data_IF_465486562038
#
_entry.id   IF_465486562038
#
_cell.length_a   1.000
_cell.length_b   1.000
_cell.length_c   1.000
_cell.angle_alpha   90.00
_cell.angle_beta   90.00
_cell.angle_gamma   90.00
#
_symmetry.space_group_name_H-M   'P 1'
#
loop_
_entity.id
_entity.type
_entity.pdbx_description
1 polymer ?
#
# COMPACT_ATOMS: atom_id res chain seq x y z
N UNK A 1 9.33 -56.42 6.57
CA UNK A 1 8.01 -56.00 7.07
C UNK A 1 7.51 -54.62 5.63
N UNK A 2 7.76 -55.14 4.34
CA UNK A 2 7.48 -54.19 3.28
C UNK A 2 7.18 -54.81 1.96
N UNK A 3 6.93 -56.10 2.23
CA UNK A 3 6.61 -56.86 1.46
C UNK A 3 5.18 -57.57 1.27
N UNK A 4 4.20 -57.87 2.44
CA UNK A 4 3.05 -57.58 2.60
C UNK A 4 2.12 -56.66 1.89
N UNK A 5 2.57 -55.66 1.66
CA UNK A 5 1.62 -54.51 1.90
C UNK A 5 1.54 -54.56 -0.12
N UNK A 6 2.39 -54.95 -0.60
CA UNK A 6 2.08 -55.09 -2.12
C UNK A 6 1.38 -56.29 -2.99
N UNK A 7 1.17 -57.13 -2.11
CA UNK A 7 0.45 -58.29 -2.48
C UNK A 7 -1.06 -58.12 -2.24
N UNK A 8 -1.57 -57.05 -1.30
CA UNK A 8 -3.22 -57.09 -1.04
C UNK A 8 -3.28 -55.92 -2.25
N UNK A 9 -2.84 -54.84 -2.70
CA UNK A 9 -3.15 -53.57 -3.90
C UNK A 9 -3.14 -54.96 -5.08
N UNK A 10 -2.23 -55.85 -5.36
CA UNK A 10 -1.94 -56.23 -6.82
C UNK A 10 -3.23 -57.59 -6.94
N UNK A 11 -4.11 -57.62 -5.59
CA UNK A 11 -5.09 -58.96 -5.90
C UNK A 11 -6.72 -58.35 -5.53
N UNK A 12 -6.75 -56.72 -5.79
CA UNK A 12 -7.51 -56.18 -5.87
C UNK A 12 -8.07 -55.48 -7.27
N UNK A 13 -7.07 -55.48 -8.00
CA UNK A 13 -6.95 -54.89 -9.55
C UNK A 13 -7.64 -56.26 -10.46
N UNK A 14 -7.35 -57.35 -10.15
CA UNK A 14 -7.71 -58.61 -11.17
C UNK A 14 -9.14 -58.78 -10.85
N UNK A 15 -9.99 -57.89 -10.04
CA UNK A 15 -11.29 -58.38 -9.77
C UNK A 15 -12.45 -57.63 -10.41
N UNK A 16 -11.51 -56.43 -11.89
CA UNK A 16 -12.59 -55.93 -12.73
C UNK A 16 -12.22 -55.37 -14.01
N UNK A 17 -11.39 -56.54 -14.42
CA UNK A 17 -11.77 -56.64 -15.59
C UNK A 17 -11.60 -57.93 -16.48
N UNK A 18 -13.27 -58.22 -16.07
CA UNK A 18 -13.51 -59.46 -16.94
C UNK A 18 -15.08 -58.88 -17.62
N UNK A 19 -14.96 -58.67 -18.75
CA UNK A 19 -16.51 -58.60 -19.66
C UNK A 19 -15.75 -58.66 -20.95
N UNK A 20 -15.72 -60.41 -21.15
CA UNK A 20 -15.88 -60.75 -22.43
C UNK A 20 -16.84 -60.51 -22.68
N UNK A 21 -17.08 -60.02 -24.23
CA UNK A 21 -18.28 -60.53 -25.19
C UNK A 21 -17.37 -60.11 -26.42
N UNK A 22 -17.81 -61.40 -26.85
CA UNK A 22 -17.04 -61.98 -28.53
C UNK A 22 -17.54 -61.13 -29.37
N UNK A 23 -16.36 -60.97 -30.16
CA UNK A 23 -16.79 -60.26 -31.38
C UNK A 23 -16.75 -61.47 -32.31
N UNK A 24 -17.79 -61.72 -32.60
CA UNK A 24 -18.09 -62.73 -33.80
C UNK A 24 -17.95 -62.11 -34.93
N UNK A 25 -17.33 -61.56 -36.13
CA UNK A 25 -17.67 -61.40 -37.47
C UNK A 25 -18.58 -62.85 -37.98
N UNK A 26 -19.32 -61.94 -39.10
CA UNK A 26 -19.62 -62.68 -39.91
C UNK A 26 -21.27 -63.31 -40.40
N UNK A 27 -21.99 -62.74 -41.30
CA UNK A 27 -22.48 -63.03 -42.33
C UNK A 27 -23.91 -62.89 -42.51
N UNK A 28 -24.58 -61.99 -43.49
CA UNK A 28 -25.43 -61.89 -44.02
C UNK A 28 -27.23 -62.32 -43.94
N UNK A 29 -27.96 -61.46 -43.07
CA UNK A 29 -29.39 -61.52 -43.49
C UNK A 29 -30.32 -60.41 -43.96
N UNK A 30 -31.41 -60.60 -44.66
CA UNK A 30 -31.63 -59.35 -45.70
C UNK A 30 -32.50 -58.15 -44.82
N UNK A 31 -32.43 -57.41 -46.02
CA UNK A 31 -32.98 -55.87 -45.49
C UNK A 31 -34.52 -56.32 -45.41
N UNK A 32 -35.22 -56.23 -44.33
CA UNK A 32 -36.57 -55.45 -44.30
C UNK A 32 -37.09 -54.69 -44.03
N UNK A 33 -37.59 -53.82 -44.51
CA UNK A 33 -37.88 -52.22 -44.39
C UNK A 33 -38.79 -51.89 -43.06
N UNK A 34 -37.56 -51.34 -42.37
CA UNK A 34 -37.98 -51.16 -41.20
C UNK A 34 -39.00 -49.75 -41.47
N UNK A 35 -40.33 -49.29 -41.06
CA UNK A 35 -41.55 -48.92 -41.37
C UNK A 35 -41.37 -47.60 -40.42
N UNK A 36 -40.84 -46.47 -41.38
CA UNK A 36 -40.60 -44.77 -40.59
C UNK A 36 -42.16 -44.66 -40.20
N UNK A 37 -42.46 -44.67 -39.10
CA UNK A 37 -43.63 -43.83 -38.67
C UNK A 37 -43.69 -42.51 -39.84
N UNK A 38 -44.79 -41.58 -39.23
CA UNK A 38 -45.20 -40.14 -40.04
C UNK A 38 -43.43 -39.49 -39.54
N UNK A 39 -42.62 -39.26 -40.17
CA UNK A 39 -41.84 -38.16 -39.88
C UNK A 39 -42.55 -36.83 -39.03
N UNK A 40 -42.34 -37.43 -37.79
CA UNK A 40 -43.41 -35.98 -36.67
C UNK A 40 -42.57 -34.55 -36.96
N UNK A 41 -42.46 -34.08 -38.30
CA UNK A 41 -42.07 -32.63 -38.41
C UNK A 41 -42.33 -31.71 -37.21
N UNK A 42 -41.42 -31.78 -36.20
CA UNK A 42 -41.89 -30.96 -35.23
C UNK A 42 -41.27 -29.06 -35.69
N UNK A 43 -42.72 -28.79 -35.82
CA UNK A 43 -42.31 -27.10 -36.05
C UNK A 43 -42.55 -26.52 -35.07
N UNK A 44 -40.94 -26.27 -34.83
CA UNK A 44 -39.92 -25.31 -34.14
C UNK A 44 -40.12 -23.91 -34.15
N UNK A 45 -40.93 -22.88 -33.68
CA UNK A 45 -41.20 -21.74 -33.68
C UNK A 45 -39.96 -21.57 -32.26
N UNK A 46 -39.43 -20.48 -32.64
CA UNK A 46 -38.62 -19.40 -31.60
C UNK A 46 -39.43 -18.02 -31.88
N UNK A 47 -39.80 -17.83 -30.50
CA UNK A 47 -40.55 -16.71 -29.88
C UNK A 47 -38.96 -15.14 -29.88
N UNK A 48 -38.97 -14.73 -29.39
CA UNK A 48 -38.32 -12.99 -29.08
C UNK A 48 -36.92 -13.17 -30.39
N UNK A 49 -37.00 -13.26 -31.36
CA UNK A 49 -35.94 -13.10 -32.04
C UNK A 49 -34.64 -14.44 -31.70
N UNK A 50 -35.07 -15.53 -31.67
CA UNK A 50 -34.24 -16.67 -31.09
C UNK A 50 -34.39 -17.09 -32.51
N UNK A 51 -33.06 -18.10 -32.71
CA UNK A 51 -32.93 -18.73 -33.69
C UNK A 51 -32.77 -20.03 -33.76
N UNK A 52 -33.32 -20.90 -35.10
CA UNK A 52 -32.94 -22.15 -34.70
C UNK A 52 -31.77 -22.54 -35.40
N UNK A 53 -30.89 -23.48 -34.21
CA UNK A 53 -29.84 -23.92 -34.31
C UNK A 53 -29.75 -25.52 -33.76
N UNK A 54 -29.69 -26.84 -35.02
CA UNK A 54 -29.78 -27.82 -34.54
C UNK A 54 -30.78 -28.71 -34.26
N UNK A 55 -32.11 -28.13 -34.62
CA UNK A 55 -33.10 -27.97 -34.40
C UNK A 55 -34.05 -27.57 -32.65
N UNK A 56 -33.01 -27.03 -32.41
CA UNK A 56 -33.32 -25.93 -30.78
C UNK A 56 -33.13 -24.76 -31.28
N UNK A 57 -34.03 -23.74 -30.61
CA UNK A 57 -34.35 -21.85 -30.19
C UNK A 57 -32.81 -21.84 -29.34
N UNK A 58 -32.01 -21.34 -30.09
CA UNK A 58 -31.38 -20.56 -29.27
C UNK A 58 -31.53 -18.98 -29.23
N UNK A 59 -31.51 -18.83 -27.90
CA UNK A 59 -32.70 -17.47 -27.35
C UNK A 59 -31.45 -15.82 -27.32
N UNK A 60 -32.01 -15.05 -27.11
CA UNK A 60 -31.14 -13.97 -27.39
C UNK A 60 -30.81 -13.73 -26.14
N UNK A 61 -29.78 -13.03 -25.16
CA UNK A 61 -29.47 -12.94 -23.69
C UNK A 61 -30.31 -12.49 -22.74
N UNK A 62 -31.68 -12.08 -23.20
CA UNK A 62 -32.66 -11.92 -22.30
C UNK A 62 -34.08 -13.10 -22.34
N UNK A 63 -33.85 -13.71 -22.55
CA UNK A 63 -34.99 -14.85 -22.80
C UNK A 63 -34.47 -16.26 -22.85
N UNK A 64 -35.05 -17.31 -22.13
CA UNK A 64 -35.20 -18.66 -22.02
C UNK A 64 -36.15 -19.13 -22.33
N UNK A 65 -36.57 -21.00 -21.84
CA UNK A 65 -37.16 -21.44 -22.87
C UNK A 65 -36.85 -22.35 -23.60
N UNK A 66 -37.73 -22.95 -24.09
CA UNK A 66 -37.49 -24.15 -25.58
C UNK A 66 -37.94 -23.69 -26.78
N UNK A 67 -38.80 -22.42 -26.38
CA UNK A 67 -39.24 -21.66 -27.98
C UNK A 67 -38.48 -20.14 -27.64
N UNK A 68 -37.49 -19.88 -26.60
CA UNK A 68 -37.32 -18.45 -25.91
C UNK A 68 -38.90 -17.81 -25.63
N UNK A 69 -40.05 -18.43 -25.02
CA UNK A 69 -40.82 -17.64 -24.61
C UNK A 69 -40.68 -16.84 -23.17
N UNK A 70 -39.91 -17.20 -22.39
CA UNK A 70 -39.86 -17.31 -21.75
C UNK A 70 -38.66 -16.16 -20.33
N UNK A 71 -39.40 -15.08 -20.41
CA UNK A 71 -38.50 -13.84 -19.49
C UNK A 71 -37.54 -14.24 -18.20
N UNK A 72 -36.02 -14.53 -18.04
CA UNK A 72 -35.46 -14.77 -16.99
C UNK A 72 -35.90 -13.67 -15.54
N UNK A 73 -35.50 -14.25 -14.42
CA UNK A 73 -35.88 -13.38 -12.69
C UNK A 73 -34.56 -12.67 -13.29
N UNK A 74 -34.74 -11.23 -12.63
CA UNK A 74 -34.18 -10.18 -12.68
C UNK A 74 -33.51 -9.89 -11.20
N UNK A 75 -32.27 -9.41 -10.92
CA UNK A 75 -31.47 -9.04 -9.82
C UNK A 75 -31.78 -10.31 -8.74
N UNK A 76 -31.36 -11.19 -9.19
CA UNK A 76 -31.36 -12.31 -8.25
C UNK A 76 -32.52 -13.18 -7.95
N UNK A 77 -33.84 -12.61 -8.55
CA UNK A 77 -34.90 -13.39 -8.71
C UNK A 77 -34.64 -15.24 -8.80
N UNK A 78 -35.39 -16.30 -7.92
CA UNK A 78 -35.51 -17.38 -8.48
C UNK A 78 -36.61 -17.99 -9.08
N UNK A 79 -36.53 -18.87 -9.92
CA UNK A 79 -37.85 -19.71 -10.71
C UNK A 79 -38.25 -20.18 -9.51
N UNK A 80 -39.72 -20.23 -9.93
CA UNK A 80 -41.02 -20.63 -8.70
C UNK A 80 -40.98 -22.37 -9.64
N UNK A 81 -40.36 -23.41 -9.12
CA UNK A 81 -40.53 -24.60 -9.22
C UNK A 81 -42.38 -25.00 -9.39
N UNK A 82 -43.42 -24.54 -8.95
CA UNK A 82 -44.35 -24.59 -8.52
C UNK A 82 -45.12 -24.24 -10.27
N UNK A 83 -45.47 -25.48 -10.46
CA UNK A 83 -46.93 -25.04 -11.62
C UNK A 83 -47.67 -23.98 -11.64
N UNK A 84 -48.21 -24.41 -10.25
CA UNK A 84 -49.31 -23.00 -9.82
C UNK A 84 -48.76 -21.72 -9.99
N UNK A 85 -47.71 -21.27 -10.07
CA UNK A 85 -46.70 -20.07 -10.27
C UNK A 85 -46.65 -19.52 -11.35
N UNK A 86 -47.12 -20.25 -12.46
CA UNK A 86 -47.17 -19.34 -13.38
C UNK A 86 -46.38 -18.85 -14.58
N UNK A 87 -44.27 -19.55 -13.67
CA UNK A 87 -43.42 -18.76 -14.08
C UNK A 87 -43.01 -17.52 -13.16
N UNK A 88 -43.55 -17.38 -12.13
CA UNK A 88 -43.63 -16.37 -11.45
C UNK A 88 -42.22 -15.92 -11.23
N UNK A 89 -41.85 -15.12 -10.44
CA UNK A 89 -40.24 -15.28 -9.88
C UNK A 89 -40.60 -14.93 -8.05
N UNK A 90 -39.70 -15.64 -7.31
CA UNK A 90 -39.27 -15.63 -6.10
C UNK A 90 -38.20 -14.32 -5.73
N UNK A 91 -38.73 -13.58 -5.03
CA UNK A 91 -38.12 -12.02 -5.65
C UNK A 91 -37.35 -12.01 -4.13
N UNK A 92 -35.67 -12.13 -4.14
CA UNK A 92 -35.21 -11.09 -2.55
C UNK A 92 -35.66 -10.06 -2.12
N UNK A 93 -35.11 -10.51 -0.47
CA UNK A 93 -36.11 -8.90 -0.17
C UNK A 93 -35.53 -7.69 -0.38
N UNK A 94 -36.86 -6.67 -0.34
CA UNK A 94 -37.02 -5.20 -0.64
C UNK A 94 -37.07 -5.54 -2.70
N UNK A 95 -37.50 -6.82 -3.23
CA UNK A 95 -37.77 -6.37 -4.79
C UNK A 95 -39.20 -7.29 -5.12
N UNK A 96 -39.69 -6.96 -5.91
CA UNK A 96 -41.19 -7.13 -6.36
C UNK A 96 -41.68 -7.42 -7.76
N UNK A 97 -42.43 -7.27 -8.42
CA UNK A 97 -42.89 -7.72 -10.07
C UNK A 97 -42.79 -9.27 -10.17
N UNK A 98 -43.48 -9.26 -11.56
CA UNK A 98 -43.10 -10.45 -11.71
C UNK A 98 -41.67 -11.52 -12.18
N UNK A 99 -40.82 -10.54 -11.96
CA UNK A 99 -39.77 -10.79 -12.65
C UNK A 99 -38.62 -10.29 -11.61
N UNK A 100 -38.93 -9.55 -10.54
CA UNK A 100 -38.28 -8.94 -8.90
C UNK A 100 -37.69 -7.27 -10.06
N UNK A 101 -38.12 -7.01 -10.90
CA UNK A 101 -38.08 -6.09 -12.01
C UNK A 101 -38.07 -4.16 -10.76
N UNK A 102 -38.99 -4.46 -9.95
CA UNK A 102 -39.34 -3.05 -8.72
C UNK A 102 -38.76 -3.32 -7.66
N UNK A 103 -37.98 -2.39 -6.95
CA UNK A 103 -38.21 -2.12 -5.91
C UNK A 103 -39.20 -2.08 -5.40
N UNK A 104 -38.99 -1.99 -3.70
CA UNK A 104 -39.77 -1.59 -2.67
C UNK A 104 -39.09 -0.24 -1.65
N UNK A 105 -38.55 -0.27 -1.35
CA UNK A 105 -37.52 0.74 -1.09
C UNK A 105 -36.52 1.43 -1.59
N UNK A 106 -36.37 2.72 -1.03
CA UNK A 106 -34.92 3.27 -1.07
C UNK A 106 -34.19 3.11 0.27
N UNK A 107 -32.44 3.39 0.37
CA UNK A 107 -32.46 3.59 1.40
C UNK A 107 -32.52 5.21 1.75
N UNK A 108 -32.95 5.53 3.19
CA UNK A 108 -33.53 6.72 3.68
C UNK A 108 -32.24 7.99 3.61
N UNK A 109 -32.83 9.04 2.89
CA UNK A 109 -32.48 10.19 2.76
C UNK A 109 -31.43 10.03 1.28
N UNK A 110 -31.11 8.56 0.98
CA UNK A 110 -30.00 8.93 -0.20
C UNK A 110 -30.75 8.55 -1.38
N UNK A 111 -32.50 8.60 -1.53
CA UNK A 111 -33.44 8.55 -2.62
C UNK A 111 -34.66 8.36 -2.67
N UNK A 112 -35.39 8.35 -3.45
CA UNK A 112 -36.97 8.61 -4.07
C UNK A 112 -37.29 7.31 -4.82
N UNK A 113 -38.18 6.84 -4.29
CA UNK A 113 -38.95 6.03 -5.02
C UNK A 113 -39.65 6.52 -5.75
N UNK A 114 -39.85 6.18 -6.85
CA UNK A 114 -40.70 6.43 -8.00
C UNK A 114 -40.77 5.24 -9.07
N UNK A 115 -41.64 4.81 -9.23
CA UNK A 115 -42.76 3.86 -10.80
C UNK A 115 -42.01 2.66 -10.35
N UNK A 116 -41.67 1.93 -9.01
CA UNK A 116 -41.29 0.78 -8.62
C UNK A 116 -39.40 0.88 -8.58
N UNK A 117 -38.66 1.96 -8.91
CA UNK A 117 -37.21 2.03 -9.37
C UNK A 117 -36.68 3.24 -8.16
N UNK A 118 -35.53 3.48 -7.41
CA UNK A 118 -34.88 4.06 -6.88
C UNK A 118 -33.92 5.42 -7.90
N UNK A 119 -34.62 6.64 -7.33
CA UNK A 119 -34.18 7.77 -7.91
C UNK A 119 -33.31 8.75 -7.27
N UNK A 120 -31.88 8.05 -6.98
CA UNK A 120 -30.58 8.49 -6.00
C UNK A 120 -30.21 10.19 -6.05
N UNK A 121 -30.30 10.73 -4.78
CA UNK A 121 -29.60 11.68 -4.41
C UNK A 121 -28.62 12.23 -4.71
N UNK A 122 -27.94 12.74 -5.18
CA UNK A 122 -26.56 13.33 -5.22
C UNK A 122 -25.75 12.45 -4.39
N UNK A 123 -24.46 11.78 -5.37
CA UNK A 123 -23.37 10.89 -4.23
C UNK A 123 -23.73 9.77 -4.04
N UNK A 124 -25.34 9.20 -4.71
CA UNK A 124 -25.33 7.70 -4.10
C UNK A 124 -25.68 7.13 -5.69
N UNK A 125 -25.58 5.76 -5.76
CA UNK A 125 -26.11 5.43 -6.98
C UNK A 125 -26.52 3.24 -5.99
N UNK A 126 -26.81 2.64 -7.22
CA UNK A 126 -27.13 0.91 -7.03
C UNK A 126 -28.50 1.09 -6.73
N UNK A 127 -28.95 -0.12 -6.89
CA UNK A 127 -30.54 -0.82 -7.44
C UNK A 127 -31.52 0.41 -6.03
N UNK A 128 -31.36 0.20 -4.62
CA UNK A 128 -31.61 1.07 -3.41
C UNK A 128 -30.83 2.05 -3.16
N UNK A 129 -30.19 3.10 -3.84
CA UNK A 129 -29.19 4.07 -3.54
C UNK A 129 -28.36 3.79 -2.71
N UNK A 130 -28.13 2.76 -2.54
CA UNK A 130 -27.01 1.70 -1.11
C UNK A 130 -25.44 2.07 -1.61
N UNK A 131 -24.80 2.08 -2.90
CA UNK A 131 -23.46 2.74 -3.03
C UNK A 131 -23.55 4.17 -2.83
N UNK A 132 -21.86 4.28 -2.39
CA UNK A 132 -21.76 6.18 -2.50
C UNK A 132 -20.71 5.76 -3.54
N UNK A 133 -20.92 7.22 -4.69
CA UNK A 133 -20.36 7.40 -5.19
C UNK A 133 -18.93 8.77 -5.22
N UNK A 134 -18.18 8.81 -6.08
CA UNK A 134 -16.99 9.11 -5.94
C UNK A 134 -17.59 10.66 -6.48
N UNK A 135 -17.04 11.71 -5.08
CA UNK A 135 -17.46 13.53 -5.40
C UNK A 135 -16.77 14.12 -6.19
N UNK A 136 -15.24 14.41 -6.14
CA UNK A 136 -14.07 15.06 -7.02
C UNK A 136 -13.42 14.09 -7.40
N UNK A 137 -13.91 13.37 -8.17
CA UNK A 137 -12.96 12.59 -8.94
C UNK A 137 -13.27 11.50 -9.70
N UNK A 138 -13.14 10.33 -10.30
CA UNK A 138 -13.61 9.28 -11.01
C UNK A 138 -13.80 8.18 -10.43
N UNK A 139 -14.49 7.19 -11.01
CA UNK A 139 -14.44 6.38 -10.29
C UNK A 139 -13.81 5.19 -11.30
N UNK A 140 -13.04 4.20 -10.66
CA UNK A 140 -12.06 3.42 -11.45
C UNK A 140 -12.56 1.66 -11.07
N UNK A 141 -11.98 0.96 -11.67
CA UNK A 141 -12.16 -0.45 -11.50
C UNK A 141 -13.40 -1.27 -11.99
N UNK A 142 -12.85 -2.78 -12.21
CA UNK A 142 -13.79 -3.97 -12.65
C UNK A 142 -15.07 -4.30 -11.52
N UNK A 143 -15.44 -5.52 -12.35
CA UNK A 143 -16.41 -6.09 -11.25
C UNK A 143 -15.90 -6.75 -9.84
N UNK A 144 -14.74 -6.65 -9.65
CA UNK A 144 -13.97 -6.67 -9.10
C UNK A 144 -14.07 -6.01 -7.36
N UNK A 145 -14.30 -5.15 -8.08
CA UNK A 145 -14.13 -3.59 -7.04
C UNK A 145 -13.51 -2.35 -7.58
N UNK A 146 -14.75 -0.85 -7.52
CA UNK A 146 -14.57 0.16 -7.75
C UNK A 146 -13.82 1.12 -6.78
N UNK A 147 -13.35 1.95 -7.03
CA UNK A 147 -12.53 2.96 -6.18
C UNK A 147 -12.66 4.49 -6.79
N UNK A 148 -12.39 5.32 -6.10
CA UNK A 148 -12.11 6.38 -6.69
C UNK A 148 -10.73 7.00 -6.90
N UNK A 149 -10.54 7.55 -7.89
CA UNK A 149 -8.78 8.66 -8.21
C UNK A 149 -9.83 9.85 -8.52
N UNK A 150 -9.17 10.63 -6.87
CA UNK A 150 -9.52 11.85 -6.55
C UNK A 150 -9.01 13.06 -7.42
N UNK A 151 -9.45 14.13 -7.89
CA UNK A 151 -8.99 15.26 -8.32
C UNK A 151 -8.42 15.87 -7.72
N UNK A 152 -7.36 16.93 -8.13
CA UNK A 152 -6.38 17.63 -7.57
C UNK A 152 -6.99 18.39 -6.13
N UNK A 153 -6.73 18.25 -5.04
CA UNK A 153 -7.05 19.09 -3.81
C UNK A 153 -8.32 18.00 -2.83
N UNK A 154 -8.32 16.85 -3.43
CA UNK A 154 -9.37 15.90 -2.72
C UNK A 154 -8.69 14.57 -2.05
N UNK A 155 -9.31 13.96 -1.07
CA UNK A 155 -8.49 12.43 -0.80
C UNK A 155 -9.63 12.15 -0.13
N UNK A 156 -9.60 10.76 0.63
CA UNK A 156 -10.63 9.71 0.58
C UNK A 156 -11.34 8.69 -0.46
N UNK A 157 -11.56 7.81 0.45
CA UNK A 157 -11.98 6.74 -0.18
C UNK A 157 -13.51 7.02 -1.70
N UNK A 158 -13.82 8.56 -0.90
CA UNK A 158 -14.86 8.67 -2.08
C UNK A 158 -14.44 10.39 -2.48
N UNK A 159 -13.62 10.62 -2.41
CA UNK A 159 -12.66 12.03 -2.66
C UNK A 159 -13.97 13.29 -2.42
N UNK A 160 -14.22 13.18 -1.15
CA UNK A 160 -15.04 14.25 -0.51
C UNK A 160 -14.41 15.17 1.01
N UNK A 161 -12.98 14.40 1.08
CA UNK A 161 -12.26 14.84 1.79
C UNK A 161 -11.79 15.88 1.27
N UNK A 162 -11.89 17.90 1.66
CA UNK A 162 -10.63 18.42 0.96
C UNK A 162 -9.59 18.14 1.93
N UNK A 163 -7.97 18.47 1.09
CA UNK A 163 -7.03 18.74 1.53
C UNK A 163 -6.51 20.17 1.59
N UNK A 164 -6.00 20.75 2.63
CA UNK A 164 -5.90 21.59 3.40
C UNK A 164 -4.09 21.89 3.25
N UNK A 165 -3.64 22.69 2.98
CA UNK A 165 -1.99 22.86 3.38
C UNK A 165 -2.06 24.50 3.91
N UNK A 166 -1.81 24.39 5.23
CA UNK A 166 -1.77 25.88 5.95
C UNK A 166 -0.63 26.81 5.55
N UNK A 167 0.38 26.58 5.66
CA UNK A 167 1.75 27.03 4.89
C UNK A 167 2.13 25.63 3.93
N UNK A 168 1.92 25.83 2.76
CA UNK A 168 1.87 25.10 1.71
C UNK A 168 1.24 25.03 0.51
N UNK A 169 1.39 24.66 -0.48
CA UNK A 169 0.78 24.00 -1.22
C UNK A 169 0.33 22.07 -2.05
N UNK A 170 -1.16 22.43 -2.91
CA UNK A 170 -0.94 21.25 -3.02
C UNK A 170 -0.61 20.55 -4.26
N UNK A 171 0.37 19.21 -4.32
CA UNK A 171 1.15 18.53 -5.14
C UNK A 171 0.06 18.08 -6.15
N UNK A 172 0.76 17.58 -7.26
CA UNK A 172 -0.11 16.70 -8.28
C UNK A 172 -0.12 15.13 -7.56
N UNK A 173 0.38 14.89 -6.76
CA UNK A 173 -0.14 13.88 -6.09
C UNK A 173 -1.01 13.95 -4.77
N UNK A 174 -1.78 14.88 -4.97
CA UNK A 174 -2.49 15.03 -3.71
C UNK A 174 -1.67 14.84 -2.29
N UNK A 175 -0.71 15.76 -2.40
CA UNK A 175 -0.06 15.66 -1.03
C UNK A 175 0.50 17.25 -0.78
N UNK A 176 0.41 17.71 0.82
CA UNK A 176 1.05 18.55 0.89
C UNK A 176 2.57 19.19 0.55
N UNK A 177 3.43 20.11 -0.19
CA UNK A 177 4.20 20.60 -0.13
C UNK A 177 4.60 21.89 0.95
N UNK A 178 5.09 21.71 1.55
CA UNK A 178 5.48 22.24 2.64
C UNK A 178 6.28 23.52 1.91
N UNK A 179 6.01 24.46 2.96
CA UNK A 179 7.36 25.88 2.55
C UNK A 179 8.15 25.72 3.76
N UNK A 180 9.36 26.53 3.31
CA UNK A 180 9.92 25.84 4.67
C UNK A 180 9.74 26.30 6.27
N UNK A 181 10.43 25.74 6.86
CA UNK A 181 10.26 25.62 8.36
C UNK A 181 9.08 25.24 8.92
N UNK A 182 8.06 24.16 7.66
CA UNK A 182 6.68 23.99 8.30
C UNK A 182 7.10 22.39 7.80
N UNK A 183 6.17 21.92 8.47
CA UNK A 183 6.09 20.25 8.46
C UNK A 183 4.77 19.91 8.71
N UNK A 184 4.40 18.39 8.40
CA UNK A 184 3.47 17.89 8.42
C UNK A 184 2.24 17.42 7.50
N UNK A 185 1.56 16.68 7.84
CA UNK A 185 0.65 16.68 6.54
C UNK A 185 -0.30 17.86 5.52
N UNK A 186 -0.38 18.48 6.64
CA UNK A 186 -0.78 19.86 6.40
C UNK A 186 -0.14 20.69 6.41
N UNK A 187 0.90 21.08 6.63
CA UNK A 187 2.01 21.74 6.93
C UNK A 187 1.62 23.00 8.07
N UNK A 188 1.14 22.55 9.15
CA UNK A 188 0.99 22.60 10.28
C UNK A 188 1.15 23.22 11.58
N UNK A 189 2.49 22.50 11.36
CA UNK A 189 3.61 22.69 12.36
C UNK A 189 5.02 23.18 11.95
N UNK A 190 5.81 23.62 12.86
CA UNK A 190 7.20 24.35 13.11
C UNK A 190 8.01 22.85 12.88
N UNK A 191 9.35 23.23 11.96
CA UNK A 191 10.19 22.49 11.61
C UNK A 191 10.89 22.20 12.58
N UNK A 192 11.36 20.98 13.52
CA UNK A 192 12.56 21.13 14.62
C UNK A 192 13.44 20.29 13.86
N UNK A 193 14.48 21.10 13.87
CA UNK A 193 15.86 20.80 13.41
C UNK A 193 16.57 20.75 14.72
N UNK A 194 17.71 19.65 14.73
CA UNK A 194 18.57 19.07 15.38
C UNK A 194 19.30 20.44 16.11
N UNK A 195 19.78 21.62 15.67
CA UNK A 195 19.93 22.67 15.89
C UNK A 195 19.47 24.03 15.68
N UNK A 196 18.26 23.80 15.60
CA UNK A 196 17.31 24.90 15.73
C UNK A 196 16.15 24.33 15.89
N UNK A 197 14.98 25.20 16.80
CA UNK A 197 14.00 25.17 17.64
C UNK A 197 12.91 26.01 17.00
N UNK A 198 12.35 25.88 16.34
CA UNK A 198 11.09 26.78 15.75
C UNK A 198 10.21 27.00 16.77
N UNK A 199 9.40 28.07 16.72
CA UNK A 199 8.08 28.36 17.89
C UNK A 199 7.26 29.14 16.87
N UNK A 200 6.00 28.80 17.22
CA UNK A 200 4.91 29.21 16.48
C UNK A 200 4.61 30.37 17.33
N UNK A 201 4.46 31.54 17.08
CA UNK A 201 4.07 32.69 17.86
C UNK A 201 3.24 33.60 16.61
N UNK A 202 1.78 33.77 17.03
CA UNK A 202 1.19 34.92 15.86
C UNK A 202 1.13 34.29 14.90
N UNK A 203 1.06 32.69 14.21
CA UNK A 203 0.31 31.49 13.43
C UNK A 203 2.04 31.80 12.42
N UNK A 204 3.28 32.28 12.51
CA UNK A 204 4.23 32.50 12.19
C UNK A 204 5.66 31.25 13.02
N UNK A 205 6.20 30.62 12.22
CA UNK A 205 7.30 29.87 12.83
C UNK A 205 8.31 30.61 13.05
N UNK A 206 9.22 30.99 14.13
CA UNK A 206 10.64 31.59 14.02
C UNK A 206 11.52 30.62 14.30
N UNK A 207 12.42 31.26 14.00
CA UNK A 207 13.65 30.35 14.33
C UNK A 207 14.39 30.61 15.77
N UNK A 208 14.20 30.14 16.80
CA UNK A 208 14.58 30.27 18.28
C UNK A 208 16.23 29.92 18.26
N UNK A 209 17.18 31.33 17.55
CA UNK A 209 18.45 31.21 17.86
C UNK A 209 18.66 30.93 19.52
N UNK A 210 19.22 29.88 20.12
CA UNK A 210 19.54 30.05 21.39
C UNK A 210 20.90 30.89 21.25
N UNK A 211 20.73 31.77 21.71
CA UNK A 211 21.90 32.81 21.59
C UNK A 211 23.63 32.60 22.47
N UNK A 212 22.96 30.94 22.83
CA UNK A 212 24.57 30.24 24.23
C UNK A 212 24.57 29.23 23.31
N UNK A 213 23.97 28.85 21.95
CA UNK A 213 24.38 27.66 21.25
C UNK A 213 24.97 28.69 20.03
N UNK A 214 24.65 29.79 19.21
CA UNK A 214 25.32 30.06 17.97
C UNK A 214 26.45 30.38 18.14
N UNK A 215 27.19 30.98 19.54
CA UNK A 215 28.34 31.03 20.16
C UNK A 215 29.33 29.91 20.50
N UNK A 216 28.98 28.54 19.94
CA UNK A 216 29.62 27.75 20.69
C UNK A 216 30.55 27.30 18.98
N UNK A 217 30.18 27.50 17.72
CA UNK A 217 30.74 27.07 16.50
C UNK A 217 31.93 28.03 16.69
N UNK A 218 32.67 29.33 16.90
CA UNK A 218 33.43 30.53 16.66
C UNK A 218 33.78 30.99 18.43
N UNK A 219 33.80 30.46 19.07
CA UNK A 219 35.07 30.55 20.10
C UNK A 219 35.76 29.50 20.89
N UNK A 220 36.94 29.02 20.23
CA UNK A 220 37.88 27.80 20.76
C UNK A 220 39.21 29.02 20.48
N UNK A 221 39.44 30.03 20.82
CA UNK A 221 40.21 30.61 20.70
C UNK A 221 41.79 30.15 21.83
N UNK A 222 41.22 29.73 22.79
CA UNK A 222 42.02 29.31 24.13
C UNK A 222 43.18 28.32 24.41
N UNK A 223 43.58 27.77 22.53
CA UNK A 223 44.47 27.05 22.63
C UNK A 223 45.95 28.00 21.99
N UNK A 224 45.89 29.09 22.13
CA UNK A 224 46.89 29.84 21.98
C UNK A 224 47.65 30.82 23.01
N UNK A 225 47.21 31.03 23.98
CA UNK A 225 48.10 31.22 25.69
C UNK A 225 48.77 30.30 26.63
N UNK A 226 48.44 28.97 25.99
CA UNK A 226 49.52 28.00 27.09
C UNK A 226 51.27 28.05 26.42
N UNK A 227 51.61 28.16 25.24
CA UNK A 227 52.39 28.16 24.48
C UNK A 227 53.19 28.99 24.25
N UNK A 228 52.85 30.27 24.91
CA UNK A 228 53.68 31.20 25.40
C UNK A 228 54.65 30.82 26.96
N UNK A 229 53.72 30.26 27.85
CA UNK A 229 53.83 30.43 29.18
C UNK A 229 55.04 28.72 28.99
N UNK A 230 54.61 27.99 28.50
CA UNK A 230 55.70 26.78 28.27
C UNK A 230 56.96 27.19 27.82
N UNK A 231 56.84 28.18 26.28
CA UNK A 231 58.26 28.40 26.21
C UNK A 231 58.88 29.21 26.92
N UNK A 232 58.42 30.01 27.43
CA UNK A 232 59.35 31.54 28.89
C UNK A 232 59.62 29.78 29.73
N UNK A 233 58.68 29.61 30.61
CA UNK A 233 59.13 28.45 31.21
C UNK A 233 60.05 27.92 31.37
N UNK A 234 60.17 27.15 29.84
CA UNK A 234 61.74 26.59 29.15
C UNK A 234 62.71 27.15 28.95
N UNK A 235 62.76 28.45 28.58
CA UNK A 235 64.09 29.68 28.42
C UNK A 235 64.41 29.84 29.69
N UNK A 236 63.38 30.41 30.39
CA UNK A 236 64.12 30.33 32.61
C UNK A 236 64.38 28.95 32.80
N UNK A 237 63.90 27.86 32.99
CA UNK A 237 64.66 26.49 33.42
C UNK A 237 66.25 26.62 32.28
N UNK A 238 66.39 26.29 31.29
CA UNK A 238 67.45 26.42 30.45
C UNK A 238 68.32 27.66 30.90
N UNK A 239 68.19 28.74 30.84
CA UNK A 239 69.01 29.91 31.94
C UNK A 239 69.30 29.21 32.79
N UNK A 240 68.77 29.32 33.97
CA UNK A 240 69.22 28.54 35.19
C UNK A 240 70.10 27.39 35.21
N UNK A 241 69.52 26.50 34.33
CA UNK A 241 70.90 25.43 33.93
C UNK A 241 72.57 25.96 33.63
N UNK A 242 72.45 26.72 32.38
CA UNK A 242 73.65 27.40 32.02
C UNK A 242 74.52 28.40 32.88
N UNK A 243 73.60 29.06 34.09
CA UNK A 243 74.45 29.66 35.10
C UNK A 243 74.72 28.65 36.48
N UNK A 244 73.70 27.95 36.59
CA UNK A 244 74.55 26.15 37.42
C UNK A 244 76.05 25.88 36.84
N UNK A 245 75.93 25.14 35.59
CA UNK A 245 76.86 25.11 34.87
C UNK A 245 78.23 25.99 34.93
N UNK A 246 78.42 27.42 34.38
CA UNK A 246 79.04 28.08 34.95
C UNK A 246 79.35 28.53 35.79
N UNK A 247 78.93 27.93 37.30
CA UNK A 247 79.00 28.46 38.64
C UNK A 247 79.90 27.62 38.76
N UNK A 248 79.14 26.02 38.60
CA UNK A 248 80.75 24.91 38.51
C UNK A 248 81.80 24.67 37.96
N UNK A 249 81.52 25.24 36.50
CA UNK A 249 82.79 25.54 36.07
C UNK A 249 83.84 26.89 36.58
N UNK A 250 83.24 27.82 37.04
CA UNK A 250 84.27 28.92 37.79
C UNK A 250 84.35 28.01 38.91
N UNK A 251 83.62 27.78 39.83
CA UNK A 251 83.75 27.34 41.54
C UNK A 251 85.85 26.37 41.09
N UNK A 252 85.37 25.22 39.70
CA UNK A 252 86.22 24.03 39.40
C UNK A 252 87.64 24.87 39.37
N UNK A 253 87.65 26.01 38.04
CA UNK A 253 88.81 26.83 37.82
C UNK A 253 88.89 28.09 39.05
N UNK A 254 88.62 27.98 40.06
CA UNK A 254 89.26 28.60 41.31
C UNK A 254 89.89 27.59 42.04
N UNK A 255 89.14 26.75 42.26
CA UNK A 255 89.94 25.34 43.02
C UNK A 255 91.24 25.09 41.73
N UNK A 256 91.27 25.08 41.01
CA UNK A 256 92.36 24.34 40.06
C UNK A 256 93.65 25.52 39.95
N UNK A 257 93.57 26.71 40.97
CA UNK A 257 94.09 28.20 40.78
C UNK A 257 94.97 28.29 42.22
N UNK A 258 94.55 27.69 43.12
CA UNK A 258 94.83 27.49 44.34
C UNK A 258 96.19 26.58 44.60
N UNK A 259 97.18 26.66 43.39
CA UNK A 259 98.17 25.36 43.63
C UNK A 259 99.74 26.61 42.73
N UNK A 260 100.57 26.55 42.92
CA UNK A 260 101.93 28.20 42.87
C UNK A 260 101.34 29.31 43.15
N UNK A 261 101.58 30.21 44.14
CA UNK A 261 103.55 30.44 44.24
C UNK A 261 103.79 30.39 45.74
N UNK A 262 104.88 29.87 46.00
CA UNK A 262 105.78 30.25 47.19
C UNK A 262 107.00 30.72 46.43
N UNK A 263 107.28 31.46 46.91
CA UNK A 263 108.82 31.68 47.06
C UNK A 263 109.74 32.67 48.82
N UNK A 264 110.08 32.55 49.16
CA UNK A 264 110.84 33.50 50.17
C UNK A 264 111.69 34.71 50.05
N UNK A 265 112.04 35.59 50.89
CA UNK A 265 113.25 36.20 51.54
C UNK A 265 113.07 36.65 53.11
N UNK A 266 114.06 36.56 53.53
CA UNK A 266 114.98 36.44 54.86
C UNK A 266 115.04 37.81 55.00
N UNK A 267 115.52 37.70 56.71
CA UNK A 267 116.53 39.40 57.56
C UNK A 267 115.69 40.20 58.45
N UNK A 268 115.83 40.72 59.27
CA UNK A 268 116.71 40.39 60.67
C UNK A 268 116.51 40.83 61.54
N UNK A 269 117.21 40.94 62.78
CA UNK A 269 117.04 40.96 64.39
C UNK A 269 117.04 39.80 65.34
#
# INVERSE_FOLDING_TARGET
MWLSFALEVLLTVTYAVNCNMQVLSSSNIPSQPIFFGPEVVVNITCLNGGSIIDGKCHCQPRFEGTQCELEPCLNGGMRSKSPSANGRCHCPYGLTGDRCERVTHCVEGKGKLVDGKCKCSDRWSGLFCQLRTCYNGVSVGSDAGTFCLCDIGYKGPFCDIPIVCIHGAISSENVCVCEPNWVGESCDRCAIVIHSDHRLEDNECHLIVNDEEALMVIKNPDGHEYWTIVVIGGCVAFIVVLIAISSVVVIKRYHSKASRVGLTAATDV
#
